data_IF_620807176082
#
_entry.id   IF_620807176082
#
_cell.length_a   1.000
_cell.length_b   1.000
_cell.length_c   1.000
_cell.angle_alpha   90.00
_cell.angle_beta   90.00
_cell.angle_gamma   90.00
#
_symmetry.space_group_name_H-M   'P 1'
#
loop_
_entity.id
_entity.type
_entity.pdbx_description
1 polymer ?
#
# COMPACT_ATOMS: atom_id res chain seq x y z
N UNK A 1 -10.14 31.38 18.81
CA UNK A 1 -10.93 29.63 18.53
C UNK A 1 -9.89 28.91 17.63
N UNK A 2 -9.50 27.99 18.49
CA UNK A 2 -8.10 27.04 18.64
C UNK A 2 -9.17 26.12 16.91
N UNK A 3 -8.69 26.09 16.56
CA UNK A 3 -9.16 25.34 15.20
C UNK A 3 -9.29 23.62 15.32
N UNK A 4 -10.59 23.39 15.09
CA UNK A 4 -10.88 21.94 15.03
C UNK A 4 -10.16 21.08 13.49
N UNK A 5 -9.25 21.66 12.97
CA UNK A 5 -8.36 20.84 11.99
C UNK A 5 -8.18 19.44 11.88
N UNK A 6 -7.81 18.73 13.17
CA UNK A 6 -7.49 17.61 13.26
C UNK A 6 -8.52 16.66 12.69
N UNK A 7 -7.73 15.36 11.72
CA UNK A 7 -8.69 14.29 11.59
C UNK A 7 -8.42 13.41 12.21
N UNK A 8 -9.45 12.59 13.41
CA UNK A 8 -9.15 11.84 14.51
C UNK A 8 -8.48 10.38 13.66
N UNK A 9 -7.74 10.22 14.65
CA UNK A 9 -6.62 9.26 14.13
C UNK A 9 -7.25 7.89 15.05
N UNK A 10 -7.37 7.14 14.24
CA UNK A 10 -7.72 6.10 14.59
C UNK A 10 -7.20 4.96 15.39
N UNK A 11 -8.08 4.34 16.73
CA UNK A 11 -7.06 3.58 17.76
C UNK A 11 -6.44 2.10 17.05
N UNK A 12 -5.73 2.12 18.19
CA UNK A 12 -4.83 0.54 17.57
C UNK A 12 -5.19 -0.42 18.05
N UNK A 13 -6.54 -0.79 16.93
CA UNK A 13 -6.88 -2.15 17.43
C UNK A 13 -7.71 -2.89 16.51
N UNK A 14 -7.96 -4.21 16.45
CA UNK A 14 -8.10 -5.23 15.65
C UNK A 14 -9.24 -4.71 14.40
N UNK A 15 -9.83 -3.79 14.55
CA UNK A 15 -10.94 -3.11 13.69
C UNK A 15 -9.92 -2.15 12.34
N UNK A 16 -9.13 -1.40 12.81
CA UNK A 16 -8.18 -0.97 11.94
C UNK A 16 -6.78 -1.75 11.44
N UNK A 17 -7.22 -3.17 11.81
CA UNK A 17 -5.99 -4.23 11.23
C UNK A 17 -4.48 -3.89 12.07
N UNK A 18 -4.86 -3.29 12.98
CA UNK A 18 -3.51 -2.82 13.73
C UNK A 18 -2.27 -4.20 13.84
N UNK A 19 -1.15 -4.47 13.27
CA UNK A 19 -0.03 -5.62 13.32
C UNK A 19 0.70 -4.63 14.79
N UNK A 20 1.67 -5.27 15.69
CA UNK A 20 2.73 -5.13 16.20
C UNK A 20 3.40 -5.54 15.22
N UNK A 21 4.69 -4.03 15.47
CA UNK A 21 6.00 -4.83 14.73
C UNK A 21 6.50 -6.17 14.98
N UNK A 22 6.70 -7.07 14.63
CA UNK A 22 7.22 -8.65 14.65
C UNK A 22 6.64 -9.36 15.52
N UNK A 23 5.04 -8.75 15.37
CA UNK A 23 3.91 -9.81 15.71
C UNK A 23 3.30 -10.74 14.51
N UNK A 24 2.29 -11.62 15.09
CA UNK A 24 1.44 -12.65 14.09
C UNK A 24 0.80 -11.32 12.88
N UNK A 25 1.32 -11.68 11.91
CA UNK A 25 0.40 -11.31 10.96
C UNK A 25 -1.31 -11.11 11.23
N UNK A 26 -1.64 -9.97 10.39
CA UNK A 26 -3.30 -9.65 10.47
C UNK A 26 -3.89 -10.26 9.64
N UNK A 27 -4.71 -11.01 9.71
CA UNK A 27 -5.48 -11.67 8.62
C UNK A 27 -6.92 -10.72 8.37
N UNK A 28 -7.17 -11.14 7.11
CA UNK A 28 -8.33 -10.23 6.80
C UNK A 28 -9.30 -11.05 6.16
N UNK A 29 -10.67 -11.05 6.42
CA UNK A 29 -11.27 -11.25 5.73
C UNK A 29 -11.36 -11.63 4.07
N UNK A 30 -11.69 -12.93 3.74
CA UNK A 30 -11.29 -13.18 1.96
C UNK A 30 -12.27 -12.30 1.32
N UNK A 31 -11.67 -12.08 0.09
CA UNK A 31 -12.63 -11.48 -0.94
C UNK A 31 -12.44 -11.93 -2.32
N UNK A 32 -13.10 -11.75 -3.44
CA UNK A 32 -13.14 -12.19 -3.94
C UNK A 32 -12.14 -13.66 -4.53
N UNK A 33 -12.59 -14.40 -3.47
CA UNK A 33 -11.25 -15.81 -3.71
C UNK A 33 -9.83 -15.91 -2.97
N UNK A 34 -9.83 -14.64 -2.87
CA UNK A 34 -8.33 -14.20 -2.21
C UNK A 34 -8.24 -13.66 -0.58
N UNK A 35 -7.05 -14.67 0.05
CA UNK A 35 -6.98 -13.94 1.33
C UNK A 35 -5.72 -13.03 1.31
N UNK A 36 -6.05 -12.36 2.47
CA UNK A 36 -4.65 -11.27 2.58
C UNK A 36 -4.47 -11.29 4.20
N UNK A 37 -2.67 -11.22 4.17
CA UNK A 37 -2.10 -10.86 5.18
C UNK A 37 -1.72 -9.68 5.33
N UNK A 38 -1.29 -8.85 6.32
CA UNK A 38 -0.45 -7.74 6.59
C UNK A 38 0.17 -8.59 7.62
N UNK A 39 1.69 -7.63 7.26
CA UNK A 39 2.42 -7.92 8.57
C UNK A 39 2.82 -6.31 8.53
N UNK A 40 3.32 -6.19 9.78
CA UNK A 40 4.39 -4.84 9.70
C UNK A 40 5.86 -5.43 10.39
N UNK A 41 7.17 -4.63 9.20
CA UNK A 41 8.37 -5.35 9.44
C UNK A 41 8.97 -3.86 9.75
N UNK A 42 10.61 -4.22 9.82
CA UNK A 42 11.25 -3.35 9.56
C UNK A 42 11.43 -2.20 11.34
N UNK A 43 12.12 -1.45 11.06
CA UNK A 43 12.20 -0.25 12.35
C UNK A 43 11.22 0.73 11.97
N UNK A 44 10.46 0.67 10.62
CA UNK A 44 9.62 2.14 10.00
C UNK A 44 8.28 1.72 10.18
N UNK A 45 8.21 0.27 10.93
CA UNK A 45 6.82 -0.29 10.72
C UNK A 45 6.40 -0.31 9.54
N UNK A 46 6.75 -0.63 8.65
CA UNK A 46 6.40 -1.05 7.01
C UNK A 46 5.47 -2.01 6.95
N UNK A 47 4.02 -1.64 6.56
CA UNK A 47 2.62 -2.53 6.31
C UNK A 47 3.28 -3.20 4.98
N UNK A 48 3.53 -5.19 4.85
CA UNK A 48 3.75 -5.69 3.54
C UNK A 48 2.64 -6.31 3.80
N UNK A 49 2.05 -6.29 2.48
CA UNK A 49 0.65 -7.29 1.86
C UNK A 49 0.70 -8.71 1.28
N UNK A 50 0.53 -9.37 1.54
CA UNK A 50 0.45 -10.96 1.08
C UNK A 50 -0.83 -11.17 0.51
N UNK A 51 -0.84 -11.20 -0.61
CA UNK A 51 -2.34 -11.96 -1.26
C UNK A 51 -2.51 -13.17 -1.81
N UNK A 52 -3.14 -13.81 -1.58
CA UNK A 52 -3.37 -15.53 -1.68
C UNK A 52 -4.27 -15.84 -2.38
N UNK A 53 -4.01 -16.45 -3.38
CA UNK A 53 -5.37 -17.28 -4.08
C UNK A 53 -5.05 -18.63 -4.22
N UNK A 54 -5.48 -19.69 -3.51
CA UNK A 54 -5.33 -20.71 -3.75
C UNK A 54 -3.78 -21.56 -3.52
N UNK A 55 -2.77 -21.70 -4.51
CA UNK A 55 -1.21 -22.06 -4.46
C UNK A 55 -0.49 -21.06 -5.15
N UNK A 56 -1.12 -19.36 -5.47
CA UNK A 56 -0.40 -18.38 -6.21
C UNK A 56 -0.60 -17.74 -4.75
N UNK A 57 0.68 -16.60 -4.65
CA UNK A 57 0.76 -15.50 -3.92
C UNK A 57 1.38 -14.04 -5.07
N UNK A 58 0.93 -12.98 -4.22
CA UNK A 58 1.60 -11.87 -4.71
C UNK A 58 1.98 -10.90 -3.03
N UNK A 59 2.99 -10.39 -3.58
CA UNK A 59 3.41 -9.54 -2.58
C UNK A 59 3.38 -8.29 -2.96
N UNK A 60 2.62 -6.94 -1.91
CA UNK A 60 2.80 -5.68 -1.61
C UNK A 60 3.67 -5.25 -1.59
N UNK A 61 5.23 -4.28 -2.12
CA UNK A 61 6.23 -4.02 -0.99
C UNK A 61 6.83 -5.01 -0.50
N UNK A 62 8.52 -4.81 -0.91
CA UNK A 62 9.53 -5.42 -0.33
C UNK A 62 10.55 -5.38 0.34
N UNK A 63 9.58 -4.40 1.83
CA UNK A 63 10.16 -3.24 3.05
C UNK A 63 11.43 -4.28 3.15
N UNK A 64 10.98 -5.37 4.14
CA UNK A 64 12.02 -5.30 5.66
C UNK A 64 12.00 -6.83 5.62
N UNK A 65 12.58 -7.19 6.41
CA UNK A 65 12.89 -8.76 7.27
C UNK A 65 12.39 -9.77 5.97
N UNK A 66 13.01 -9.91 5.16
CA UNK A 66 12.86 -11.18 3.83
C UNK A 66 13.04 -12.40 4.08
N UNK A 67 13.85 -13.05 5.24
CA UNK A 67 13.80 -13.94 5.91
C UNK A 67 12.06 -14.59 6.52
N UNK A 68 11.38 -13.35 6.97
CA UNK A 68 10.06 -13.57 7.52
C UNK A 68 9.26 -13.47 6.19
N UNK A 69 9.45 -12.56 5.63
CA UNK A 69 8.71 -12.41 3.95
C UNK A 69 8.40 -14.20 3.43
N UNK A 70 9.85 -14.24 3.17
CA UNK A 70 10.08 -15.69 3.04
C UNK A 70 9.01 -16.87 3.48
N UNK A 71 9.17 -16.98 4.79
CA UNK A 71 8.57 -17.59 5.69
C UNK A 71 6.88 -17.83 5.50
N UNK A 72 6.58 -16.74 5.32
CA UNK A 72 5.15 -16.11 4.98
C UNK A 72 4.21 -16.85 3.98
N UNK A 73 5.63 -16.18 3.04
CA UNK A 73 5.04 -16.84 1.52
C UNK A 73 5.50 -17.86 0.91
N UNK A 74 6.16 -19.32 1.62
CA UNK A 74 6.96 -20.53 1.72
C UNK A 74 5.56 -21.44 1.27
N UNK A 75 4.52 -21.38 1.81
CA UNK A 75 3.04 -22.31 1.80
C UNK A 75 2.72 -22.29 -0.34
N UNK A 76 3.19 -20.71 -1.11
CA UNK A 76 2.86 -20.56 -1.92
C UNK A 76 4.04 -20.07 -3.12
N UNK A 77 3.55 -20.32 -4.25
CA UNK A 77 4.28 -19.88 -5.68
C UNK A 77 4.11 -18.40 -5.93
N UNK A 78 4.66 -17.29 -5.08
CA UNK A 78 5.12 -16.46 -5.66
C UNK A 78 5.06 -16.00 -7.10
N UNK A 79 3.90 -14.79 -7.45
CA UNK A 79 4.06 -14.82 -8.68
C UNK A 79 4.22 -13.55 -9.19
N UNK A 80 4.26 -12.63 -8.20
CA UNK A 80 4.89 -11.24 -8.71
C UNK A 80 5.43 -10.54 -7.43
N UNK A 81 5.75 -9.86 -6.72
CA UNK A 81 6.35 -8.27 -6.15
C UNK A 81 5.60 -7.06 -6.96
N UNK A 82 4.78 -6.41 -6.04
CA UNK A 82 4.33 -4.89 -6.80
C UNK A 82 4.87 -4.07 -5.46
N UNK A 83 5.44 -3.07 -6.28
CA UNK A 83 6.24 -1.93 -5.67
C UNK A 83 5.10 -0.92 -5.32
N UNK A 84 4.43 -0.31 -4.29
CA UNK A 84 3.72 1.14 -4.19
C UNK A 84 4.72 1.91 -4.69
N UNK A 85 6.38 2.47 -4.26
CA UNK A 85 6.86 3.56 -3.90
C UNK A 85 8.27 2.76 -4.13
N UNK A 86 9.20 3.84 -4.75
CA UNK A 86 10.61 3.74 -4.46
C UNK A 86 11.07 4.80 -3.27
N UNK A 87 10.76 3.68 -2.05
CA UNK A 87 11.54 4.60 -0.98
C UNK A 87 12.57 3.13 -0.27
N UNK A 88 13.50 3.72 0.35
CA UNK A 88 14.90 2.32 1.01
C UNK A 88 14.02 1.12 2.13
N UNK A 89 13.00 2.32 3.09
CA UNK A 89 12.11 1.04 3.90
C UNK A 89 11.27 0.33 2.78
N UNK A 90 10.52 1.08 1.95
CA UNK A 90 9.70 -0.13 1.17
C UNK A 90 10.19 -1.04 -0.05
N UNK A 91 11.64 -0.77 -0.02
CA UNK A 91 12.42 -1.71 -0.94
C UNK A 91 13.30 -2.52 -0.30
N UNK A 92 13.62 -2.19 1.30
CA UNK A 92 14.99 -3.08 1.55
C UNK A 92 15.50 -3.99 1.40
N UNK A 93 13.91 -4.62 1.24
CA UNK A 93 14.14 -6.75 0.83
C UNK A 93 14.36 -7.01 -0.24
N UNK A 94 13.59 -6.01 -0.92
CA UNK A 94 14.01 -6.65 -2.35
C UNK A 94 15.44 -7.22 -3.05
N UNK A 95 16.01 -7.23 -2.51
CA UNK A 95 17.63 -7.57 -3.50
C UNK A 95 17.49 -8.91 -2.92
N UNK A 96 17.34 -9.08 -1.16
CA UNK A 96 17.06 -10.57 -0.92
C UNK A 96 15.79 -11.55 -1.17
N UNK A 97 14.80 -10.93 -1.24
CA UNK A 97 13.72 -11.29 -2.32
C UNK A 97 14.12 -12.14 -3.58
N UNK A 98 14.32 -11.38 -4.11
CA UNK A 98 14.90 -11.69 -5.75
C UNK A 98 16.23 -12.32 -6.12
N UNK A 99 16.69 -12.43 -5.09
CA UNK A 99 18.02 -13.94 -4.86
C UNK A 99 17.09 -14.79 -4.43
N UNK A 100 16.21 -14.87 -3.55
CA UNK A 100 15.55 -16.39 -3.48
C UNK A 100 14.65 -16.55 -4.43
N UNK A 101 13.74 -15.62 -5.42
CA UNK A 101 13.07 -15.87 -6.20
C UNK A 101 13.59 -15.40 -7.49
N UNK A 102 14.52 -15.24 -8.56
CA UNK A 102 14.97 -15.08 -9.53
C UNK A 102 14.01 -14.40 -10.54
N UNK A 103 13.14 -15.59 -10.75
CA UNK A 103 12.21 -15.46 -12.05
C UNK A 103 10.83 -14.65 -11.86
N UNK A 104 10.77 -14.56 -10.51
CA UNK A 104 9.47 -13.76 -9.91
C UNK A 104 9.60 -11.57 -10.20
N UNK A 105 8.96 -11.69 -11.33
CA UNK A 105 8.83 -10.57 -11.70
C UNK A 105 8.49 -9.42 -10.37
N UNK A 106 9.55 -8.21 -10.63
CA UNK A 106 9.05 -7.08 -9.29
C UNK A 106 8.84 -5.85 -10.38
N UNK A 107 7.36 -5.62 -10.07
CA UNK A 107 6.83 -4.60 -10.96
C UNK A 107 6.74 -3.22 -10.16
N UNK A 108 7.00 -1.96 -10.94
CA UNK A 108 6.98 -0.50 -10.47
C UNK A 108 6.64 0.39 -11.77
N UNK A 109 6.52 1.56 -10.84
CA UNK A 109 6.36 2.62 -12.12
C UNK A 109 7.73 3.19 -12.55
N UNK A 110 7.93 3.36 -13.58
CA UNK A 110 9.46 3.60 -14.18
C UNK A 110 10.21 4.96 -13.54
N UNK A 111 8.65 5.70 -13.16
CA UNK A 111 9.34 7.16 -12.49
C UNK A 111 9.94 6.99 -10.99
N UNK A 112 9.87 5.66 -10.38
CA UNK A 112 10.27 4.85 -8.75
C UNK A 112 11.11 3.63 -9.33
N UNK A 113 12.36 3.75 -10.06
CA UNK A 113 12.80 2.79 -10.11
C UNK A 113 13.42 1.71 -9.14
N UNK A 114 13.05 0.64 -8.38
CA UNK A 114 13.85 -0.13 -7.43
C UNK A 114 14.81 -0.50 -8.11
N UNK A 115 15.77 -0.89 -6.11
CA UNK A 115 16.97 -1.22 -6.62
C UNK A 115 17.16 -2.91 -7.21
N UNK A 116 16.26 -3.30 -7.84
CA UNK A 116 16.76 -4.24 -8.28
C UNK A 116 15.97 -4.53 -9.92
N UNK A 117 15.86 -4.99 -11.11
CA UNK A 117 15.45 -5.28 -12.06
C UNK A 117 14.01 -5.50 -11.77
N UNK A 118 13.22 -4.62 -12.80
CA UNK A 118 11.60 -4.54 -12.56
C UNK A 118 11.42 -4.21 -13.97
N UNK A 119 9.99 -5.27 -13.88
CA UNK A 119 9.24 -3.94 -15.11
C UNK A 119 8.22 -3.25 -14.72
N UNK A 120 8.39 -2.49 -15.72
CA UNK A 120 7.68 -1.09 -15.53
C UNK A 120 5.65 -1.02 -15.50
N UNK A 121 5.37 -1.02 -14.62
CA UNK A 121 4.07 -0.63 -14.64
C UNK A 121 2.97 0.40 -14.19
N UNK A 122 2.34 0.57 -15.38
CA UNK A 122 1.53 2.01 -15.91
C UNK A 122 -0.03 1.78 -14.83
N UNK A 123 -0.70 3.21 -13.90
CA UNK A 123 -1.87 3.14 -14.08
C UNK A 123 -2.68 2.61 -15.20
N UNK A 124 -4.28 2.42 -14.43
CA UNK A 124 -4.99 1.69 -15.57
C UNK A 124 -4.96 0.71 -16.28
N UNK A 125 -3.58 -0.47 -15.99
CA UNK A 125 -3.32 -1.87 -15.99
C UNK A 125 -4.60 -2.46 -14.92
N UNK A 126 -4.86 -3.54 -15.34
CA UNK A 126 -5.47 -4.59 -14.77
C UNK A 126 -4.50 -5.79 -14.57
N UNK A 127 -3.67 -6.46 -13.05
CA UNK A 127 -3.54 -8.00 -13.02
C UNK A 127 -4.08 -8.63 -12.54
N UNK A 128 -3.87 -9.77 -12.73
CA UNK A 128 -4.88 -11.15 -11.97
C UNK A 128 -4.24 -12.09 -10.74
N UNK A 129 -4.58 -12.21 -9.77
CA UNK A 129 -4.27 -13.26 -9.27
C UNK A 129 -5.97 -14.30 -8.76
N UNK A 130 -5.48 -15.74 -9.02
CA UNK A 130 -6.90 -16.85 -9.68
C UNK A 130 -8.11 -15.60 -10.21
N UNK A 131 -8.77 -15.85 -9.08
CA UNK A 131 -10.44 -15.33 -9.71
C UNK A 131 -10.49 -13.51 -9.72
N UNK A 132 -9.26 -12.88 -8.61
CA UNK A 132 -9.89 -11.75 -8.77
C UNK A 132 -8.86 -10.91 -9.56
N UNK A 133 -9.34 -9.68 -9.88
CA UNK A 133 -8.48 -8.47 -10.55
C UNK A 133 -7.96 -7.46 -9.63
N UNK A 134 -6.58 -7.38 -9.60
CA UNK A 134 -6.05 -5.99 -9.29
C UNK A 134 -5.69 -5.06 -10.44
N UNK A 135 -6.65 -4.08 -9.64
CA UNK A 135 -6.18 -2.86 -10.51
C UNK A 135 -5.42 -1.85 -9.98
N UNK A 136 -4.57 -1.48 -10.95
CA UNK A 136 -3.14 -0.57 -10.94
C UNK A 136 -3.69 1.31 -10.72
N UNK A 137 -3.43 1.48 -10.21
CA UNK A 137 -3.93 3.03 -9.99
C UNK A 137 -2.59 3.48 -9.57
N UNK A 138 -2.45 4.69 -10.56
CA UNK A 138 -1.21 5.74 -11.15
C UNK A 138 -1.72 7.12 -10.01
N UNK A 139 -1.01 6.92 -8.74
CA UNK A 139 -1.12 7.88 -7.54
C UNK A 139 -0.15 9.05 -7.09
N UNK A 140 0.29 9.85 -8.11
CA UNK A 140 1.23 10.38 -7.65
C UNK A 140 1.18 11.31 -7.25
N UNK A 141 2.29 12.01 -6.13
CA UNK A 141 2.32 13.21 -5.25
C UNK A 141 3.67 12.89 -3.76
N UNK A 142 3.31 11.57 -3.79
CA UNK A 142 4.53 11.32 -2.71
C UNK A 142 5.55 10.91 -3.28
N UNK A 143 5.84 9.96 -4.10
CA UNK A 143 6.55 10.27 -4.67
C UNK A 143 6.35 10.26 -6.65
N UNK A 144 7.05 10.24 -7.69
CA UNK A 144 6.78 10.49 -8.78
C UNK A 144 5.55 9.35 -9.45
N UNK A 145 6.51 8.37 -9.27
CA UNK A 145 5.56 6.69 -9.38
C UNK A 145 5.08 6.32 -8.70
N UNK A 146 4.20 7.03 -7.75
CA UNK A 146 3.50 5.92 -6.39
C UNK A 146 2.38 4.85 -7.12
N UNK A 147 2.02 4.34 -6.71
CA UNK A 147 1.37 3.01 -7.28
C UNK A 147 0.33 2.94 -5.79
N UNK A 148 -1.06 2.72 -6.28
CA UNK A 148 -2.43 2.20 -5.26
C UNK A 148 -2.49 0.50 -5.84
N UNK A 149 -2.64 -0.06 -5.79
CA UNK A 149 -3.74 -1.29 -5.90
C UNK A 149 -4.85 -1.18 -4.98
N UNK A 150 -6.22 -1.82 -6.07
CA UNK A 150 -7.31 -2.02 -5.62
C UNK A 150 -7.88 -3.32 -5.96
N UNK A 151 -8.29 -4.22 -5.18
CA UNK A 151 -8.49 -5.30 -5.24
C UNK A 151 -9.96 -5.79 -4.92
N UNK A 152 -11.02 -5.74 -5.53
CA UNK A 152 -12.66 -5.52 -5.28
C UNK A 152 -12.72 -4.14 -3.89
N UNK A 153 -12.80 -4.52 -3.10
CA UNK A 153 -12.83 -3.21 -2.24
C UNK A 153 -12.08 -2.89 -1.16
N UNK A 154 -10.53 -3.44 -1.19
CA UNK A 154 -9.31 -3.28 -0.79
C UNK A 154 -8.50 -2.89 -1.90
N UNK A 155 -8.10 -1.09 -1.31
CA UNK A 155 -7.39 -0.35 -1.28
C UNK A 155 -5.80 -0.45 -0.76
N UNK A 156 -4.75 -0.95 -1.29
CA UNK A 156 -3.50 -0.89 -1.07
C UNK A 156 -2.76 0.61 -1.62
N UNK A 157 -2.29 1.54 -0.70
CA UNK A 157 -2.27 2.78 -0.95
C UNK A 157 -0.74 3.49 -0.55
N UNK A 158 0.27 2.36 -0.28
CA UNK A 158 1.55 2.47 0.26
C UNK A 158 1.80 3.96 0.96
N UNK A 159 2.20 4.86 1.00
CA UNK A 159 2.40 6.37 1.28
C UNK A 159 1.53 7.40 0.18
N UNK A 160 0.49 6.91 -0.40
CA UNK A 160 -0.44 7.78 -0.97
C UNK A 160 -1.39 8.59 -0.42
N UNK A 161 -2.31 7.27 0.75
CA UNK A 161 -3.27 7.52 1.62
C UNK A 161 -3.24 7.33 3.00
N UNK A 162 -3.37 7.87 3.95
CA UNK A 162 -3.49 7.24 5.88
C UNK A 162 -4.73 7.80 6.51
N UNK A 163 -4.93 7.24 6.64
CA UNK A 163 -5.26 7.42 8.24
C UNK A 163 -5.40 9.20 8.64
N UNK A 164 -5.67 9.71 8.14
CA UNK A 164 -5.81 11.57 8.72
C UNK A 164 -4.94 12.00 7.59
N UNK A 165 -5.04 11.61 6.22
CA UNK A 165 -4.66 12.53 4.92
C UNK A 165 -3.37 11.71 4.08
N UNK A 166 -3.44 12.70 3.33
CA UNK A 166 -1.95 12.11 2.11
C UNK A 166 -0.48 11.62 2.74
N UNK A 167 0.18 11.36 2.42
CA UNK A 167 1.56 10.74 2.56
C UNK A 167 2.65 11.85 2.52
N UNK A 168 3.77 12.15 3.45
CA UNK A 168 4.91 13.13 3.32
C UNK A 168 5.00 13.22 2.01
N UNK A 169 4.75 14.77 1.33
CA UNK A 169 5.40 15.50 -0.18
C UNK A 169 6.38 16.24 0.00
N UNK A 170 7.22 16.33 0.88
CA UNK A 170 8.17 16.54 1.67
C UNK A 170 8.68 18.37 1.42
N UNK A 171 7.40 18.99 1.91
CA UNK A 171 7.11 20.59 2.34
C UNK A 171 6.88 20.77 0.96
N UNK A 172 6.70 20.20 -0.30
CA UNK A 172 6.87 20.82 -1.51
C UNK A 172 5.71 20.97 -1.88
N UNK A 173 5.22 22.43 -2.08
CA UNK A 173 3.53 22.72 -2.45
C UNK A 173 2.93 21.91 -4.00
N UNK A 174 4.06 21.82 -4.63
CA UNK A 174 3.17 21.18 -6.19
C UNK A 174 3.56 19.83 -5.55
N UNK A 175 3.89 19.08 -4.99
CA UNK A 175 3.97 17.76 -4.75
C UNK A 175 2.31 17.37 -3.84
N UNK A 176 2.32 18.34 -3.33
CA UNK A 176 1.30 18.43 -1.75
C UNK A 176 -0.24 18.75 -2.89
N UNK A 177 0.03 19.50 -4.35
CA UNK A 177 -1.55 19.88 -4.95
C UNK A 177 -1.39 17.99 -5.65
N UNK A 178 -0.24 17.81 -6.54
CA UNK A 178 -0.23 16.49 -7.13
C UNK A 178 -0.93 15.31 -6.05
N UNK A 179 -0.46 14.83 -5.12
CA UNK A 179 -1.54 14.03 -4.21
C UNK A 179 -2.36 13.72 -3.61
N UNK A 180 -2.65 15.56 -3.64
CA UNK A 180 -4.20 15.66 -3.42
C UNK A 180 -5.16 15.55 -4.71
N UNK A 181 -4.55 15.86 -5.94
CA UNK A 181 -5.17 15.31 -6.69
C UNK A 181 -5.18 14.04 -7.56
N UNK A 182 -4.42 12.67 -6.92
CA UNK A 182 -4.89 11.98 -6.72
C UNK A 182 -5.64 11.01 -5.87
N UNK A 183 -5.50 11.38 -4.82
CA UNK A 183 -6.84 11.28 -3.50
C UNK A 183 -8.16 12.14 -4.32
N UNK A 184 -8.54 12.60 -5.16
CA UNK A 184 -9.85 12.92 -5.82
C UNK A 184 -10.14 11.83 -6.70
N UNK A 185 -9.02 11.20 -7.32
CA UNK A 185 -9.66 10.01 -7.74
C UNK A 185 -10.07 8.92 -6.78
N UNK A 186 -9.00 8.55 -5.99
CA UNK A 186 -9.32 7.75 -5.25
C UNK A 186 -11.00 7.96 -3.95
N UNK A 187 -11.01 9.25 -4.03
CA UNK A 187 -12.27 9.47 -3.48
C UNK A 187 -13.69 9.00 -4.08
N UNK A 188 -13.93 8.73 -5.49
CA UNK A 188 -14.14 8.57 -6.80
C UNK A 188 -14.83 7.00 -5.97
N UNK A 189 -14.06 6.09 -5.12
CA UNK A 189 -14.33 5.06 -4.78
C UNK A 189 -15.79 4.55 -3.82
N UNK A 190 -16.07 3.85 -3.88
CA UNK A 190 -17.15 3.34 -2.36
C UNK A 190 -16.82 3.83 -1.28
N UNK A 191 -17.32 4.26 -0.51
CA UNK A 191 -17.22 4.82 0.98
C UNK A 191 -16.50 3.16 1.85
N UNK A 192 -17.14 2.17 1.73
CA UNK A 192 -17.33 1.01 2.18
C UNK A 192 -15.44 0.50 2.12
N UNK A 193 -15.25 1.37 1.04
CA UNK A 193 -13.79 0.80 -0.12
C UNK A 193 -12.36 0.68 1.38
N UNK A 194 -11.87 -0.40 2.10
CA UNK A 194 -10.74 -0.51 3.01
C UNK A 194 -9.48 -0.02 2.40
N UNK A 195 -8.64 1.31 2.69
CA UNK A 195 -7.69 2.01 3.15
C UNK A 195 -6.54 1.15 3.67
N UNK A 196 -5.97 0.68 3.27
CA UNK A 196 -4.49 0.20 3.85
C UNK A 196 -3.40 0.15 3.33
N UNK A 197 -2.64 1.11 3.99
CA UNK A 197 -1.13 2.13 4.16
C UNK A 197 0.14 1.36 3.85
N UNK A 198 0.67 2.34 3.55
CA UNK A 198 2.10 1.48 3.62
C UNK A 198 3.02 1.34 5.01
N UNK A 199 1.84 2.15 5.95
CA UNK A 199 2.71 1.82 7.39
C UNK A 199 1.09 2.39 8.28
N UNK A 200 1.53 1.48 9.32
CA UNK A 200 0.25 2.28 10.44
C UNK A 200 -1.13 1.25 10.47
N UNK A 201 -2.14 2.06 10.61
CA UNK A 201 -3.55 1.43 10.61
C UNK A 201 -4.11 1.68 9.07
N UNK A 202 -4.98 1.29 9.52
CA UNK A 202 -6.06 0.98 8.19
C UNK A 202 -7.29 2.22 8.50
N UNK A 203 -7.67 2.30 7.36
CA UNK A 203 -9.14 3.10 7.72
C UNK A 203 -10.21 3.02 6.25
N UNK A 204 -11.01 3.69 6.00
CA UNK A 204 -11.71 3.91 4.75
C UNK A 204 -11.84 4.69 4.16
N UNK A 205 -11.85 4.90 2.89
CA UNK A 205 -12.70 5.90 1.83
C UNK A 205 -13.83 6.84 2.83
N UNK A 206 -15.14 6.38 3.14
CA UNK A 206 -15.99 7.10 3.80
C UNK A 206 -15.50 7.69 5.18
N UNK A 207 -14.72 7.11 5.73
CA UNK A 207 -14.53 7.58 7.02
C UNK A 207 -13.12 8.90 7.14
N UNK A 208 -12.61 8.66 5.67
CA UNK A 208 -11.61 9.80 5.54
C UNK A 208 -12.14 10.92 4.92
N UNK A 209 -13.23 10.84 4.11
CA UNK A 209 -14.24 11.92 3.17
C UNK A 209 -14.56 13.33 3.83
N UNK A 210 -14.95 13.33 4.98
CA UNK A 210 -15.34 14.14 5.41
C UNK A 210 -14.11 15.55 5.79
N UNK A 211 -12.97 14.93 5.63
CA UNK A 211 -12.34 15.61 6.19
C UNK A 211 -11.08 16.19 4.56
N UNK A 212 -11.02 16.00 3.71
CA UNK A 212 -10.70 16.41 2.37
C UNK A 212 -10.20 18.04 2.59
N UNK A 213 -11.15 18.32 2.99
CA UNK A 213 -11.31 20.09 2.67
C UNK A 213 -10.38 20.37 3.62
N UNK A 214 -10.43 19.73 5.29
CA UNK A 214 -9.52 19.74 6.32
C UNK A 214 -7.78 19.87 5.65
N UNK A 215 -7.83 19.12 5.04
CA UNK A 215 -6.19 18.61 4.47
C UNK A 215 -5.76 19.78 3.41
N UNK A 216 -6.73 19.92 1.99
CA UNK A 216 -6.45 21.38 1.58
C UNK A 216 -6.81 22.53 2.02
N UNK A 217 -7.05 22.71 3.00
CA UNK A 217 -6.33 24.14 3.74
C UNK A 217 -5.32 24.04 4.55
N UNK A 218 -5.01 22.87 5.52
CA UNK A 218 -3.83 22.72 5.98
C UNK A 218 -2.64 22.71 5.45
N UNK A 219 -2.71 22.28 4.05
CA UNK A 219 -1.58 22.07 3.31
C UNK A 219 -0.74 21.46 3.39
N UNK A 220 0.71 21.16 3.54
CA UNK A 220 1.72 20.63 3.94
C UNK A 220 2.84 20.95 4.67
#
# INVERSE_FOLDING_TARGET
MTSNDETPRPPATPEFAHVAAGGPAFVYPSQAGVEVRKLSVGTFDNNVYLLMAGDEAVLIDGAAEPERLLAEAAPYRVTAILQTHNHPDHTGALRALKRAWPEVPVFAHEQDPPPVPFESLDGGVTMRLGPADILVIHTPGHTPGSLCYLMGTHLFTGDTMFPGGPGNSGRDPKRFERIMQSLDGLFELPDETRVSPGHGLDTTIGRERPYVQTWRRRGW
#
